data_IF_207578901254
#
_entry.id   IF_207578901254
#
_cell.length_a   1.000
_cell.length_b   1.000
_cell.length_c   1.000
_cell.angle_alpha   90.00
_cell.angle_beta   90.00
_cell.angle_gamma   90.00
#
_symmetry.space_group_name_H-M   'P 1'
#
loop_
_entity.id
_entity.type
_entity.pdbx_description
1 polymer ?
#
# COMPACT_ATOMS: atom_id res chain seq x y z
N UNK A 1 -19.98 -20.14 5.14
CA UNK A 1 -19.36 -19.20 4.95
C UNK A 1 -18.06 -18.58 5.48
N UNK A 2 -16.85 -19.66 4.83
CA UNK A 2 -15.44 -19.23 5.53
C UNK A 2 -15.06 -18.16 4.82
N UNK A 3 -14.18 -17.26 6.15
CA UNK A 3 -13.84 -15.58 5.89
C UNK A 3 -12.16 -16.01 4.75
N UNK A 4 -12.15 -15.39 3.71
CA UNK A 4 -10.64 -15.19 2.90
C UNK A 4 -9.88 -14.58 3.98
N UNK A 5 -9.15 -15.36 4.59
CA UNK A 5 -7.49 -15.02 5.19
C UNK A 5 -6.90 -14.58 4.02
N UNK A 6 -6.28 -13.81 4.43
CA UNK A 6 -5.00 -13.37 4.04
C UNK A 6 -3.58 -14.27 4.14
N UNK A 7 -2.63 -15.00 3.20
CA UNK A 7 -1.78 -15.67 3.45
C UNK A 7 -0.87 -14.75 4.81
N UNK A 8 -0.45 -15.16 5.61
CA UNK A 8 0.47 -14.69 6.76
C UNK A 8 1.49 -14.32 6.20
N UNK A 9 2.07 -13.13 6.52
CA UNK A 9 3.45 -12.82 6.24
C UNK A 9 4.31 -13.06 7.61
N UNK A 10 4.38 -14.47 7.56
CA UNK A 10 5.32 -14.86 8.67
C UNK A 10 6.90 -14.33 8.88
N UNK A 11 6.40 -13.69 10.24
CA UNK A 11 7.54 -12.81 11.16
C UNK A 11 8.82 -14.27 11.28
N UNK A 12 9.79 -13.98 10.59
CA UNK A 12 10.91 -15.24 10.89
C UNK A 12 11.20 -16.05 12.30
N UNK A 13 10.63 -17.33 12.29
CA UNK A 13 11.19 -18.07 13.00
C UNK A 13 11.52 -19.32 12.65
N UNK A 14 12.63 -20.00 11.86
CA UNK A 14 12.70 -21.45 11.72
C UNK A 14 12.19 -22.74 12.29
N UNK A 15 10.84 -23.30 11.89
CA UNK A 15 11.55 -24.45 12.32
C UNK A 15 9.87 -25.82 12.22
N UNK A 16 9.92 -26.45 11.35
CA UNK A 16 8.78 -27.46 11.21
C UNK A 16 7.33 -27.08 10.21
N UNK A 17 7.89 -27.44 8.96
CA UNK A 17 6.41 -28.10 7.97
C UNK A 17 5.94 -29.24 8.23
N UNK A 18 4.43 -29.16 7.78
CA UNK A 18 3.94 -30.19 7.34
C UNK A 18 3.23 -29.74 5.95
N UNK A 19 3.08 -30.92 5.26
CA UNK A 19 2.68 -30.70 3.54
C UNK A 19 1.47 -30.62 3.69
N UNK A 20 0.94 -29.90 2.86
CA UNK A 20 -0.59 -29.56 2.24
C UNK A 20 -0.53 -28.49 1.12
N UNK A 21 -0.96 -29.04 0.07
CA UNK A 21 -1.36 -27.68 -0.75
C UNK A 21 -1.64 -26.28 -1.21
N UNK A 22 -0.74 -25.53 -0.34
CA UNK A 22 -1.52 -23.96 -0.43
C UNK A 22 -0.69 -23.30 -1.52
N UNK A 23 -1.61 -22.52 -2.64
CA UNK A 23 -1.27 -21.99 -3.54
C UNK A 23 -0.45 -20.85 -3.12
N UNK A 24 1.18 -21.41 -2.90
CA UNK A 24 2.00 -20.21 -2.56
C UNK A 24 1.83 -18.98 -3.38
N UNK A 25 1.43 -17.46 -3.03
CA UNK A 25 1.36 -16.37 -3.16
C UNK A 25 3.13 -15.95 -3.86
N UNK A 26 3.41 -16.18 -4.85
CA UNK A 26 4.59 -15.67 -5.32
C UNK A 26 4.92 -14.52 -4.26
N UNK A 27 5.75 -14.58 -3.01
CA UNK A 27 6.64 -13.08 -2.63
C UNK A 27 7.06 -12.60 -3.89
N UNK A 28 6.85 -11.75 -4.21
CA UNK A 28 7.41 -10.97 -5.49
C UNK A 28 8.44 -10.50 -4.67
N UNK A 29 9.94 -10.86 -5.15
CA UNK A 29 10.97 -10.28 -4.49
C UNK A 29 11.15 -8.24 -4.93
N UNK A 30 10.97 -7.89 -4.08
CA UNK A 30 11.15 -6.29 -4.45
C UNK A 30 12.05 -6.08 -5.47
N UNK A 31 12.38 -5.01 -6.37
CA UNK A 31 12.82 -4.97 -7.28
C UNK A 31 13.64 -4.11 -6.67
N UNK A 32 15.16 -4.24 -6.98
CA UNK A 32 16.16 -3.52 -6.89
C UNK A 32 15.94 -2.22 -7.84
N UNK A 33 16.38 -0.93 -7.27
CA UNK A 33 16.81 -0.10 -7.82
C UNK A 33 17.71 1.14 -6.92
N UNK A 34 18.81 1.24 -8.50
CA UNK A 34 20.17 1.60 -7.71
C UNK A 34 20.40 2.98 -8.11
N UNK A 35 20.07 3.69 -7.09
CA UNK A 35 20.29 5.38 -7.33
C UNK A 35 18.94 5.87 -7.47
N UNK A 36 18.99 6.88 -7.38
CA UNK A 36 18.26 8.08 -8.55
C UNK A 36 18.04 7.79 -9.86
N UNK A 37 19.32 7.43 -10.52
CA UNK A 37 19.47 7.39 -11.84
C UNK A 37 18.95 5.91 -12.67
N UNK A 38 18.93 4.95 -11.30
CA UNK A 38 18.05 3.20 -11.65
C UNK A 38 16.62 3.46 -11.71
N UNK A 39 15.58 4.69 -11.39
CA UNK A 39 14.69 4.68 -11.68
C UNK A 39 14.38 5.38 -12.87
N UNK A 40 15.39 5.84 -14.20
CA UNK A 40 15.33 6.23 -15.03
C UNK A 40 14.80 4.80 -15.92
N UNK A 41 14.78 3.76 -15.79
CA UNK A 41 14.35 2.11 -16.59
C UNK A 41 13.65 1.78 -16.27
N UNK A 42 12.87 2.36 -15.29
CA UNK A 42 11.21 2.31 -14.86
C UNK A 42 10.15 3.30 -14.87
N UNK A 43 11.12 4.50 -15.78
CA UNK A 43 9.54 5.38 -16.29
C UNK A 43 9.17 4.84 -17.27
N UNK A 44 7.79 5.37 -17.72
CA UNK A 44 6.79 4.76 -18.16
C UNK A 44 6.32 3.14 -17.62
N UNK A 45 6.83 2.46 -16.76
CA UNK A 45 6.66 1.04 -16.71
C UNK A 45 5.76 0.67 -14.96
N UNK A 46 5.49 -0.32 -15.26
CA UNK A 46 4.63 -0.46 -14.10
C UNK A 46 5.73 -1.75 -13.24
N UNK A 47 5.83 -1.08 -12.05
CA UNK A 47 6.16 -2.07 -11.20
C UNK A 47 5.69 -3.55 -11.02
N UNK A 48 6.39 -4.69 -10.71
CA UNK A 48 5.06 -6.04 -10.06
C UNK A 48 4.68 -5.58 -8.99
N UNK A 49 3.34 -5.97 -8.87
CA UNK A 49 2.29 -5.80 -7.67
C UNK A 49 3.04 -6.07 -6.29
N UNK A 50 2.47 -5.79 -5.75
CA UNK A 50 3.22 -5.70 -4.23
C UNK A 50 2.51 -7.06 -3.73
N UNK A 51 3.00 -7.25 -2.63
CA UNK A 51 2.37 -8.38 -1.84
C UNK A 51 0.64 -7.88 -0.74
N UNK A 52 -0.02 -9.05 -1.06
CA UNK A 52 -1.42 -8.78 -0.38
C UNK A 52 -0.96 -8.50 1.14
N UNK A 53 -1.53 -7.33 1.77
CA UNK A 53 -1.65 -7.33 3.24
C UNK A 53 -2.81 -7.04 3.95
N UNK A 54 -2.85 -7.46 4.87
CA UNK A 54 -4.17 -7.57 6.03
C UNK A 54 -4.42 -6.05 6.40
N UNK A 55 -5.70 -5.53 6.32
CA UNK A 55 -6.27 -4.31 7.29
C UNK A 55 -6.71 -4.37 8.25
N UNK A 56 -6.05 -4.70 9.73
CA UNK A 56 -7.03 -4.99 10.58
C UNK A 56 -7.80 -3.50 11.09
N UNK A 57 -8.75 -4.29 11.73
CA UNK A 57 -9.68 -2.85 12.89
C UNK A 57 -8.68 -2.32 13.95
N UNK A 58 -7.78 -2.77 14.15
CA UNK A 58 -6.76 -2.17 15.44
C UNK A 58 -5.76 -1.17 14.36
N UNK A 59 -5.44 -1.23 13.19
CA UNK A 59 -4.94 -0.10 12.46
C UNK A 59 -5.63 1.06 12.56
N UNK A 60 -7.49 0.61 11.72
CA UNK A 60 -8.57 1.48 11.79
C UNK A 60 -8.34 2.19 13.49
N UNK A 61 -8.64 2.13 13.96
CA UNK A 61 -8.49 2.34 15.69
C UNK A 61 -7.57 2.89 16.10
N UNK A 62 -6.46 3.04 15.74
CA UNK A 62 -4.84 3.71 15.76
C UNK A 62 -5.28 4.99 15.00
N UNK A 63 -5.68 4.90 13.83
CA UNK A 63 -5.61 6.14 12.83
C UNK A 63 -6.85 7.07 13.38
N UNK A 64 -8.01 6.53 13.61
CA UNK A 64 -8.91 7.26 14.33
C UNK A 64 -8.61 8.01 15.68
N UNK A 65 -7.83 7.30 16.36
CA UNK A 65 -7.20 7.58 17.78
C UNK A 65 -6.16 9.19 17.04
N UNK A 66 -5.03 9.12 15.93
CA UNK A 66 -4.16 10.06 15.81
C UNK A 66 -4.86 10.86 15.20
N UNK A 67 -5.92 10.60 14.60
CA UNK A 67 -6.77 11.67 13.14
C UNK A 67 -7.39 12.50 14.11
N UNK A 68 -8.37 11.94 15.14
CA UNK A 68 -9.61 12.20 15.55
C UNK A 68 -10.87 12.09 14.90
N UNK A 69 -10.56 11.20 13.98
CA UNK A 69 -11.79 11.27 13.21
C UNK A 69 -12.66 9.69 13.75
N UNK A 70 -13.65 9.27 14.68
CA UNK A 70 -13.96 8.90 15.52
C UNK A 70 -15.68 8.80 14.72
N UNK A 71 -15.61 8.79 13.34
CA UNK A 71 -16.80 8.54 12.74
C UNK A 71 -17.43 7.00 13.22
N UNK A 72 -18.43 6.44 13.15
CA UNK A 72 -19.17 5.38 13.70
C UNK A 72 -18.78 4.09 12.55
N UNK A 73 -18.48 4.24 11.62
CA UNK A 73 -18.47 4.09 10.34
C UNK A 73 -16.94 3.07 10.38
N UNK A 74 -15.93 3.55 11.33
CA UNK A 74 -14.68 3.35 11.64
C UNK A 74 -15.09 2.66 12.89
N UNK A 75 -15.09 2.96 13.54
CA UNK A 75 -15.38 2.51 15.02
C UNK A 75 -16.36 1.69 15.72
N UNK A 76 -17.65 1.51 15.17
CA UNK A 76 -18.58 0.88 16.08
C UNK A 76 -18.72 0.00 15.46
N UNK A 77 -18.30 -1.05 15.97
CA UNK A 77 -18.54 -2.60 14.68
C UNK A 77 -20.09 -3.19 14.91
N UNK A 78 -20.46 -2.96 16.39
CA UNK A 78 -22.18 -3.61 16.16
C UNK A 78 -23.24 -2.56 15.38
N UNK A 79 -22.73 -1.16 15.44
CA UNK A 79 -23.48 -0.01 14.53
C UNK A 79 -22.79 -0.29 12.77
N UNK A 80 -22.22 -0.43 12.58
CA UNK A 80 -21.64 -1.04 11.27
C UNK A 80 -22.18 -2.20 10.42
N UNK A 81 -22.08 -3.52 11.41
CA UNK A 81 -22.82 -4.58 11.09
C UNK A 81 -24.19 -4.77 10.55
N UNK A 82 -24.90 -3.15 11.03
CA UNK A 82 -26.56 -2.83 10.73
C UNK A 82 -26.97 -1.93 9.71
N UNK A 83 -25.26 -1.51 9.39
CA UNK A 83 -25.09 -0.60 8.20
C UNK A 83 -25.09 -1.05 6.79
N UNK A 84 -25.13 -0.33 5.75
CA UNK A 84 -25.27 -1.05 4.13
C UNK A 84 -23.38 -1.34 3.95
N UNK A 85 -22.91 -1.51 4.41
CA UNK A 85 -21.55 -2.00 4.56
C UNK A 85 -20.81 -3.04 5.49
N UNK A 86 -21.71 -3.56 6.30
CA UNK A 86 -21.97 -4.92 6.80
C UNK A 86 -20.84 -4.75 7.93
N UNK A 87 -20.05 -3.97 7.92
CA UNK A 87 -18.78 -4.11 8.76
C UNK A 87 -18.34 -2.94 8.91
N UNK A 88 -17.37 -2.40 9.92
CA UNK A 88 -16.67 -1.42 9.68
C UNK A 88 -15.33 -1.46 8.50
N UNK A 89 -15.37 0.00 8.15
CA UNK A 89 -14.72 0.20 6.90
C UNK A 89 -13.14 1.26 7.35
N UNK A 90 -12.25 0.96 6.49
CA UNK A 90 -11.17 2.06 6.70
C UNK A 90 -11.49 3.26 6.23
N UNK A 91 -11.14 4.58 6.91
CA UNK A 91 -10.63 5.67 6.50
C UNK A 91 -10.00 5.66 5.27
N UNK A 92 -11.00 6.35 4.17
CA UNK A 92 -9.91 6.70 2.79
C UNK A 92 -8.40 7.33 3.05
N UNK A 93 -8.15 8.50 3.99
CA UNK A 93 -7.25 8.72 4.44
C UNK A 93 -6.09 7.51 4.65
N UNK A 94 -6.42 6.67 5.82
CA UNK A 94 -5.64 5.48 6.15
C UNK A 94 -5.05 5.20 5.17
N UNK A 95 -6.06 4.13 3.78
CA UNK A 95 -5.92 3.50 2.84
C UNK A 95 -4.83 4.54 1.84
N UNK A 96 -5.29 6.07 1.76
CA UNK A 96 -3.83 7.27 1.32
C UNK A 96 -2.90 6.36 1.90
N UNK A 97 -2.82 7.01 3.32
CA UNK A 97 -1.07 6.74 4.18
C UNK A 97 -0.80 5.46 4.01
N UNK A 98 -1.20 4.63 3.61
CA UNK A 98 -0.40 3.03 3.24
C UNK A 98 0.19 3.45 2.06
N UNK A 99 0.31 3.63 0.99
CA UNK A 99 1.16 4.28 0.30
C UNK A 99 2.64 4.17 0.00
N UNK A 100 3.13 4.91 1.09
CA UNK A 100 4.83 4.26 1.29
C UNK A 100 5.09 3.59 1.38
N UNK A 101 4.32 2.80 2.59
CA UNK A 101 5.04 1.12 2.87
C UNK A 101 4.56 -0.09 2.12
N UNK A 102 3.40 0.77 1.03
CA UNK A 102 3.30 -0.49 -0.10
C UNK A 102 4.05 -0.47 -1.30
N UNK A 103 4.74 1.28 -1.21
CA UNK A 103 5.99 0.67 -2.44
C UNK A 103 7.29 0.40 -2.24
N UNK A 104 7.62 0.60 -0.97
CA UNK A 104 8.67 -0.04 0.22
C UNK A 104 8.60 -1.67 -0.16
N UNK A 105 7.46 -2.42 -0.14
CA UNK A 105 7.10 -3.77 -0.81
C UNK A 105 7.95 -4.13 -2.41
N UNK A 106 7.53 -3.20 -2.92
CA UNK A 106 7.57 -3.13 -4.45
C UNK A 106 8.77 -2.82 -4.37
N UNK A 107 9.71 -2.22 -4.12
CA UNK A 107 10.89 -1.45 -4.43
C UNK A 107 12.20 -1.88 -3.48
N UNK A 108 13.51 -2.06 -3.15
CA UNK A 108 14.77 -1.99 -2.71
C UNK A 108 15.24 -0.62 -3.31
N UNK A 109 14.75 0.85 -2.99
CA UNK A 109 15.78 1.57 -3.46
C UNK A 109 17.12 1.86 -2.83
N UNK A 110 18.21 1.85 -3.30
CA UNK A 110 19.73 1.65 -2.40
C UNK A 110 20.21 3.22 -2.95
N UNK A 111 20.79 3.71 -2.47
CA UNK A 111 22.09 4.95 -2.36
C UNK A 111 20.88 6.42 -2.53
N UNK A 112 19.38 5.94 -1.90
CA UNK A 112 19.10 7.11 -2.00
C UNK A 112 18.78 7.52 -0.38
N UNK A 113 19.59 8.67 0.28
CA UNK A 113 19.58 9.34 1.40
C UNK A 113 18.47 9.27 2.03
N UNK A 114 17.66 10.14 1.32
CA UNK A 114 16.04 10.42 1.90
C UNK A 114 15.07 10.75 0.82
N UNK A 115 13.87 9.77 1.18
CA UNK A 115 12.15 10.09 0.82
C UNK A 115 11.55 11.15 1.20
N UNK A 116 10.75 11.92 0.30
CA UNK A 116 9.80 12.83 1.08
C UNK A 116 8.37 12.81 0.53
N UNK A 117 7.26 12.60 0.76
CA UNK A 117 5.94 12.96 0.15
C UNK A 117 6.10 14.47 0.09
N UNK A 118 5.63 14.55 -1.14
CA UNK A 118 5.54 15.80 -2.00
C UNK A 118 4.34 16.38 -2.09
N UNK A 119 3.49 15.73 -2.62
CA UNK A 119 2.32 15.69 -2.71
C UNK A 119 1.07 14.73 -3.22
N UNK A 120 0.29 14.86 -3.57
CA UNK A 120 -0.82 14.24 -4.18
C UNK A 120 -1.73 14.85 -4.90
N UNK A 121 -2.03 13.92 -6.15
CA UNK A 121 -3.06 14.72 -6.85
C UNK A 121 -4.40 13.73 -7.48
N UNK A 122 -5.42 14.20 -7.73
CA UNK A 122 -6.28 13.15 -8.41
C UNK A 122 -6.88 11.90 -7.39
N UNK A 123 -6.55 12.02 -6.17
CA UNK A 123 -7.23 11.01 -5.05
C UNK A 123 -8.52 10.85 -5.72
N UNK A 124 -9.18 9.44 -5.48
CA UNK A 124 -10.32 9.04 -5.36
C UNK A 124 -10.51 7.62 -4.19
N UNK A 125 -11.48 7.80 -3.62
CA UNK A 125 -11.76 6.77 -3.21
C UNK A 125 -13.12 6.31 -3.59
N UNK A 126 -12.48 4.62 -3.96
CA UNK A 126 -13.53 4.44 -5.03
C UNK A 126 -14.62 2.73 -4.76
N UNK A 127 -13.79 2.37 -3.55
CA UNK A 127 -14.72 1.17 -2.96
C UNK A 127 -13.98 1.30 -1.26
N UNK A 128 -14.90 1.32 -0.75
CA UNK A 128 -14.91 1.18 0.87
C UNK A 128 -14.31 -0.02 1.29
N UNK A 129 -13.24 0.16 2.09
CA UNK A 129 -12.37 -1.53 2.64
C UNK A 129 -12.76 -1.80 3.63
N UNK A 130 -13.75 -2.82 4.22
CA UNK A 130 -13.81 -3.97 5.17
C UNK A 130 -12.84 -3.74 6.18
N UNK A 131 -12.91 -3.58 7.23
CA UNK A 131 -12.09 -4.05 8.45
C UNK A 131 -11.84 -5.45 8.04
N UNK A 132 -10.34 -6.13 8.62
CA UNK A 132 -9.70 -7.34 7.77
C UNK A 132 -9.52 -7.79 6.40
N UNK A 133 -9.77 -6.84 5.65
CA UNK A 133 -9.83 -6.96 4.11
C UNK A 133 -8.53 -7.18 3.52
N UNK A 134 -8.21 -7.57 2.31
CA UNK A 134 -6.92 -7.32 1.98
C UNK A 134 -6.27 -6.89 0.81
N UNK A 135 -5.70 -5.65 1.19
CA UNK A 135 -4.97 -4.89 0.27
C UNK A 135 -3.79 -4.89 -0.84
N UNK A 136 -3.24 -4.64 -1.83
CA UNK A 136 -1.89 -4.52 -2.38
C UNK A 136 -1.66 -3.30 -3.53
N UNK A 137 -0.48 -2.61 -3.55
CA UNK A 137 -0.05 -1.60 -4.44
C UNK A 137 0.21 -1.67 -5.15
N UNK A 138 -0.15 -1.40 -6.48
CA UNK A 138 0.17 -1.03 -7.78
C UNK A 138 0.62 0.35 -8.04
N UNK A 139 1.95 0.33 -8.50
CA UNK A 139 2.27 1.65 -9.14
C UNK A 139 3.11 1.41 -10.19
N UNK A 140 3.19 2.68 -11.23
CA UNK A 140 3.68 2.83 -12.48
C UNK A 140 4.51 4.44 -12.32
N UNK A 141 5.42 4.44 -12.62
CA UNK A 141 6.31 5.77 -12.55
C UNK A 141 6.32 6.37 -13.94
N UNK A 142 5.67 7.19 -13.86
CA UNK A 142 4.83 8.27 -15.29
C UNK A 142 5.77 8.83 -15.26
N UNK A 143 6.53 9.95 -14.38
CA UNK A 143 7.13 11.23 -15.00
C UNK A 143 8.65 11.13 -13.49
N UNK A 144 9.87 11.53 -14.09
CA UNK A 144 11.00 11.77 -13.37
C UNK A 144 11.23 13.48 -13.77
N UNK A 145 11.60 13.99 -12.69
CA UNK A 145 12.06 15.77 -12.52
C UNK A 145 13.41 15.96 -12.03
N UNK A 146 13.88 15.78 -12.25
CA UNK A 146 15.44 16.37 -12.26
C UNK A 146 14.90 17.61 -11.10
N UNK A 147 15.79 17.80 -9.62
CA UNK A 147 15.65 18.57 -8.61
C UNK A 147 16.97 18.66 -7.90
N UNK A 148 16.96 19.85 -7.45
CA UNK A 148 18.71 20.01 -6.89
C UNK A 148 18.82 19.08 -5.50
N UNK A 149 19.80 18.40 -5.80
CA UNK A 149 20.30 17.15 -5.36
C UNK A 149 19.53 15.77 -5.35
N UNK A 150 18.66 15.53 -6.00
CA UNK A 150 17.86 14.31 -6.29
C UNK A 150 16.56 14.30 -7.19
N UNK A 151 15.54 13.93 -7.83
CA UNK A 151 14.97 13.57 -8.53
C UNK A 151 13.38 13.65 -7.68
N UNK A 152 12.32 14.61 -8.54
CA UNK A 152 10.53 14.43 -7.80
C UNK A 152 10.81 13.46 -8.91
N UNK A 153 9.46 12.23 -8.24
CA UNK A 153 8.51 11.36 -9.20
C UNK A 153 7.49 11.54 -8.99
N UNK A 154 7.01 10.81 -9.97
CA UNK A 154 5.27 11.17 -10.30
C UNK A 154 4.81 10.00 -10.52
N UNK A 155 3.84 8.77 -9.92
CA UNK A 155 3.61 7.89 -9.75
C UNK A 155 2.23 8.03 -9.93
N UNK A 156 1.77 6.83 -10.55
CA UNK A 156 0.33 6.60 -10.93
C UNK A 156 0.14 5.38 -9.90
N UNK A 157 -0.80 5.38 -9.02
CA UNK A 157 -0.98 4.54 -7.62
C UNK A 157 -2.45 4.09 -7.95
N UNK A 158 -2.50 2.56 -7.79
CA UNK A 158 -3.69 1.90 -7.43
C UNK A 158 -3.72 0.84 -6.54
N UNK A 159 -4.29 1.17 -5.40
CA UNK A 159 -4.32 0.32 -4.14
C UNK A 159 -5.58 -0.83 -4.56
N UNK A 160 -5.38 -2.06 -4.85
CA UNK A 160 -6.51 -3.20 -5.09
C UNK A 160 -6.75 -3.43 -3.95
N UNK A 161 -8.26 -4.25 -3.44
CA UNK A 161 -9.26 -5.05 -2.81
C UNK A 161 -9.20 -6.63 -2.90
N UNK A 162 -8.68 -7.10 -2.36
CA UNK A 162 -8.91 -8.57 -3.15
C UNK A 162 -10.47 -8.61 -3.23
N UNK A 163 -10.55 -9.60 -4.32
CA UNK A 163 -12.76 -9.96 -4.32
C UNK A 163 -12.94 -8.67 -5.07
N UNK A 164 -12.77 -8.20 -5.56
CA UNK A 164 -13.02 -6.72 -6.05
C UNK A 164 -12.68 -6.34 -7.27
N UNK A 165 -13.42 -5.96 -8.29
CA UNK A 165 -12.64 -5.90 -9.52
C UNK A 165 -12.75 -4.55 -9.27
N UNK A 166 -12.87 -3.47 -8.70
CA UNK A 166 -12.57 -1.99 -8.70
C UNK A 166 -11.77 -1.94 -7.32
N UNK A 167 -10.68 -1.03 -7.77
CA UNK A 167 -9.69 -0.43 -6.52
C UNK A 167 -10.26 0.17 -5.61
N UNK A 168 -9.63 0.04 -4.31
CA UNK A 168 -10.09 0.63 -3.29
C UNK A 168 -9.63 2.36 -3.66
N UNK A 169 -8.71 2.40 -4.11
CA UNK A 169 -8.33 4.10 -3.89
C UNK A 169 -7.25 3.96 -5.84
N UNK A 170 -7.34 5.29 -6.27
CA UNK A 170 -6.57 5.76 -7.14
C UNK A 170 -5.75 7.16 -6.55
N UNK A 171 -4.48 7.63 -7.50
CA UNK A 171 -3.91 8.46 -6.94
C UNK A 171 -2.68 9.05 -7.79
N UNK A 172 -2.71 9.89 -8.09
CA UNK A 172 -1.08 10.69 -8.67
C UNK A 172 -0.97 11.03 -7.50
N UNK A 173 0.43 10.39 -7.33
CA UNK A 173 1.40 10.34 -6.03
C UNK A 173 2.72 11.15 -6.18
N UNK A 174 3.13 12.34 -5.63
CA UNK A 174 4.13 13.12 -6.14
C UNK A 174 5.60 12.73 -4.72
N UNK A 175 6.53 12.37 -4.76
CA UNK A 175 7.43 11.98 -4.12
C UNK A 175 8.79 12.79 -4.78
N UNK A 176 9.71 13.47 -4.21
CA UNK A 176 11.57 13.55 -3.67
C UNK A 176 12.07 12.45 -3.43
N UNK A 177 13.00 12.20 -4.15
CA UNK A 177 14.39 11.51 -3.73
C UNK A 177 15.83 12.08 -3.60
N UNK A 178 16.24 12.05 -2.62
CA UNK A 178 17.42 12.77 -2.70
C UNK A 178 18.81 11.99 -2.37
N UNK A 179 19.65 11.79 -3.55
CA UNK A 179 20.87 10.93 -3.65
C UNK A 179 21.80 11.04 -2.38
N UNK A 180 22.20 10.07 -1.81
CA UNK A 180 23.70 9.97 -0.89
C UNK A 180 24.50 11.35 -1.22
N UNK A 181 25.19 11.93 -0.65
CA UNK A 181 26.09 12.73 -0.69
C UNK A 181 27.08 12.07 -1.09
N UNK A 182 27.99 11.99 -1.81
CA UNK A 182 29.58 11.24 -2.11
C UNK A 182 30.78 12.48 -1.28
#
# INVERSE_FOLDING_TARGET
MTEPSCPDVATTALDNLPSGDAVAGVIATPVVIDGVEGLQHWLARELPPGPWMTLPQSHIDAFAEATGDRQWIHVDAARAANSVFGSTIAHGFLTLALIPGMLEQCVDLRRVAMGVNYGVNKVRFITPVPAGACLRGCFRLDQLTPIEGGVQTHWTVRIELQGSERPALVAEWLTRRYAERA
#
